data_IF_652474677044
#
_entry.id   IF_652474677044
#
_cell.length_a   1.000
_cell.length_b   1.000
_cell.length_c   1.000
_cell.angle_alpha   90.00
_cell.angle_beta   90.00
_cell.angle_gamma   90.00
#
_symmetry.space_group_name_H-M   'P 1'
#
loop_
_entity.id
_entity.type
_entity.pdbx_description
1 polymer ?
#
# COMPACT_ATOMS: atom_id res chain seq x y z
N UNK A 1 10.93 -8.19 -7.19
CA UNK A 1 9.46 -9.28 -7.37
C UNK A 1 8.73 -8.26 -8.68
N UNK A 2 8.41 -7.18 -8.02
CA UNK A 2 7.29 -6.70 -9.22
C UNK A 2 7.71 -6.46 -10.57
N UNK A 3 9.56 -5.85 -10.64
CA UNK A 3 10.12 -6.05 -12.64
C UNK A 3 9.82 -7.18 -12.88
N UNK A 4 10.25 -8.51 -12.09
CA UNK A 4 10.29 -9.46 -12.68
C UNK A 4 8.65 -10.32 -12.88
N UNK A 5 7.91 -9.84 -12.39
CA UNK A 5 6.56 -9.74 -12.75
C UNK A 5 6.10 -9.20 -14.17
N UNK A 6 6.74 -7.96 -13.92
CA UNK A 6 6.00 -6.98 -15.09
C UNK A 6 7.03 -7.36 -16.53
N UNK A 7 7.97 -7.96 -16.20
CA UNK A 7 9.35 -7.74 -17.21
C UNK A 7 8.80 -10.18 -17.96
N UNK A 8 8.41 -10.82 -17.21
CA UNK A 8 8.38 -12.20 -17.23
C UNK A 8 6.80 -12.63 -18.03
N UNK A 9 5.73 -11.89 -17.04
CA UNK A 9 4.50 -12.56 -17.01
C UNK A 9 3.54 -11.45 -17.90
N UNK A 10 4.28 -10.38 -17.78
CA UNK A 10 2.87 -9.00 -18.45
C UNK A 10 3.68 -9.06 -19.55
N UNK A 11 4.94 -9.52 -19.96
CA UNK A 11 5.63 -8.95 -21.27
C UNK A 11 5.68 -8.03 -22.08
N UNK A 12 6.36 -6.92 -20.50
CA UNK A 12 6.91 -5.42 -20.78
C UNK A 12 8.37 -5.97 -21.03
N UNK A 13 8.70 -4.45 -22.02
CA UNK A 13 10.01 -3.87 -22.09
C UNK A 13 10.37 -4.04 -20.93
N UNK A 14 12.16 -4.25 -20.88
CA UNK A 14 12.47 -3.80 -19.45
C UNK A 14 12.56 -2.25 -19.28
N UNK A 15 12.91 -1.06 -20.20
CA UNK A 15 12.28 -0.01 -20.03
C UNK A 15 11.25 0.91 -19.34
N UNK A 16 9.98 0.17 -20.16
CA UNK A 16 8.54 0.11 -19.05
C UNK A 16 8.72 -0.20 -18.04
N UNK A 17 8.74 -1.58 -17.64
CA UNK A 17 8.91 -2.05 -16.55
C UNK A 17 9.29 -1.36 -15.31
N UNK A 18 10.76 -0.79 -15.63
CA UNK A 18 11.74 -0.02 -14.53
C UNK A 18 10.69 1.62 -14.69
N UNK A 19 10.06 2.05 -15.74
CA UNK A 19 9.21 3.11 -15.76
C UNK A 19 7.94 3.27 -14.61
N UNK A 20 7.13 1.97 -14.92
CA UNK A 20 5.82 1.33 -14.12
C UNK A 20 6.62 1.54 -12.57
N UNK A 21 7.52 0.79 -12.44
CA UNK A 21 8.42 0.56 -11.11
C UNK A 21 8.18 1.91 -10.34
N UNK A 22 9.30 2.84 -10.98
CA UNK A 22 9.45 3.99 -10.38
C UNK A 22 8.18 4.92 -10.09
N UNK A 23 7.33 4.74 -11.42
CA UNK A 23 6.01 5.49 -10.94
C UNK A 23 5.22 4.74 -9.95
N UNK A 24 5.05 3.83 -9.49
CA UNK A 24 4.46 3.08 -8.29
C UNK A 24 5.33 3.05 -6.54
N UNK A 25 6.60 3.33 -7.12
CA UNK A 25 7.14 4.20 -5.59
C UNK A 25 7.48 5.25 -5.31
N UNK A 26 7.19 5.98 -6.53
CA UNK A 26 6.87 7.35 -6.06
C UNK A 26 5.17 7.73 -5.00
N UNK A 27 4.19 6.77 -5.98
CA UNK A 27 3.16 6.97 -5.43
C UNK A 27 3.16 6.36 -3.99
N UNK A 28 4.02 5.01 -3.90
CA UNK A 28 4.04 4.52 -2.71
C UNK A 28 4.12 5.56 -1.07
N UNK A 29 5.36 6.43 -1.81
CA UNK A 29 6.09 7.84 -0.64
C UNK A 29 5.40 8.47 -0.71
N UNK A 30 4.14 9.13 -1.89
CA UNK A 30 3.21 10.44 -2.10
C UNK A 30 2.04 10.12 -1.39
N UNK A 31 1.55 9.09 -0.96
CA UNK A 31 -0.07 8.74 -0.52
C UNK A 31 0.36 8.86 0.81
N UNK A 32 1.15 8.03 1.96
CA UNK A 32 1.27 8.49 2.76
C UNK A 32 0.95 9.82 3.97
N UNK A 33 1.61 10.72 2.86
CA UNK A 33 1.30 12.49 3.84
C UNK A 33 -0.36 12.50 3.25
N UNK A 34 -1.21 12.18 2.52
CA UNK A 34 -2.37 12.34 2.42
C UNK A 34 -3.09 11.56 3.37
N UNK A 35 -2.65 10.27 3.20
CA UNK A 35 -3.40 9.55 4.52
C UNK A 35 -3.17 10.00 5.95
N UNK A 36 -1.74 10.72 6.46
CA UNK A 36 -1.78 10.90 7.47
C UNK A 36 -2.55 12.27 7.72
N UNK A 37 -2.66 13.08 6.60
CA UNK A 37 -3.86 14.10 7.07
C UNK A 37 -5.04 13.62 7.39
N UNK A 38 -5.54 12.64 6.32
CA UNK A 38 -6.62 12.41 6.61
C UNK A 38 -6.89 11.42 7.90
N UNK A 39 -5.93 10.93 8.24
CA UNK A 39 -6.64 9.92 9.84
C UNK A 39 -6.13 11.02 10.72
N UNK A 40 -5.43 12.34 11.12
CA UNK A 40 -5.41 13.69 11.92
C UNK A 40 -6.74 14.47 11.91
N UNK A 41 -7.06 14.79 11.05
CA UNK A 41 -8.71 15.45 10.51
C UNK A 41 -9.78 14.64 10.62
N UNK A 42 -10.03 13.49 10.37
CA UNK A 42 -11.64 12.78 9.94
C UNK A 42 -11.91 11.97 10.77
N UNK A 43 -10.75 11.00 10.64
CA UNK A 43 -11.67 9.03 10.61
C UNK A 43 -10.89 8.74 12.18
N UNK A 44 -9.89 9.56 12.75
CA UNK A 44 -9.44 8.46 13.98
C UNK A 44 -8.21 7.90 13.40
N UNK A 45 -7.05 7.63 14.05
CA UNK A 45 -6.01 6.48 13.37
C UNK A 45 -6.94 5.03 13.32
N UNK A 46 -7.75 4.38 14.05
CA UNK A 46 -7.78 2.74 14.08
C UNK A 46 -8.68 2.76 12.39
N UNK A 47 -9.52 3.54 12.26
CA UNK A 47 -10.54 3.53 11.52
C UNK A 47 -9.78 3.64 10.24
N UNK A 48 -8.94 4.65 10.08
CA UNK A 48 -7.72 5.13 8.76
C UNK A 48 -7.43 3.80 8.52
N UNK A 49 -6.71 2.97 9.63
CA UNK A 49 -5.78 1.80 9.21
C UNK A 49 -6.93 0.72 8.89
N UNK A 50 -7.95 0.68 9.26
CA UNK A 50 -8.82 -0.23 8.50
C UNK A 50 -9.18 -0.06 7.30
N UNK A 51 -9.68 1.17 6.57
CA UNK A 51 -10.41 0.92 5.74
C UNK A 51 -8.87 1.10 4.82
N UNK A 52 -7.89 1.75 5.02
CA UNK A 52 -6.71 1.16 4.22
C UNK A 52 -6.29 -0.08 3.85
N UNK A 53 -6.43 -0.95 4.91
CA UNK A 53 -6.27 -2.37 4.71
C UNK A 53 -7.41 -3.13 3.71
N UNK A 54 -8.71 -2.68 3.97
CA UNK A 54 -9.15 -3.44 2.91
C UNK A 54 -8.83 -2.87 1.59
N UNK A 55 -8.58 -1.60 1.23
CA UNK A 55 -8.11 -1.28 -0.30
C UNK A 55 -6.74 -2.20 -0.87
N UNK A 56 -5.76 -2.34 0.39
CA UNK A 56 -5.16 -3.07 0.10
C UNK A 56 -5.21 -4.91 0.04
N UNK A 57 -5.56 -5.26 0.81
CA UNK A 57 -6.19 -6.94 0.47
C UNK A 57 -7.63 -6.75 -0.35
N UNK A 58 -7.69 -5.91 -1.29
CA UNK A 58 -8.90 -5.92 -2.80
C UNK A 58 -7.92 -5.67 -3.88
N UNK A 59 -6.68 -4.65 -4.31
CA UNK A 59 -6.12 -4.28 -4.32
C UNK A 59 -4.96 -6.35 -4.62
N UNK A 60 -5.04 -6.77 -3.37
CA UNK A 60 -4.09 -8.37 -3.78
C UNK A 60 -5.17 -9.06 -4.29
N UNK A 61 -6.39 -9.27 -4.50
CA UNK A 61 -7.32 -10.13 -4.87
C UNK A 61 -7.32 -9.85 -5.99
N UNK A 62 -7.75 -8.63 -6.38
CA UNK A 62 -7.34 -7.91 -8.00
C UNK A 62 -6.24 -8.52 -8.81
N UNK A 63 -4.85 -8.55 -7.85
CA UNK A 63 -3.67 -8.71 -8.89
C UNK A 63 -3.97 -10.53 -8.95
N UNK A 64 -4.23 -11.30 -8.28
CA UNK A 64 -4.28 -12.69 -8.09
C UNK A 64 -5.56 -12.86 -9.20
N UNK A 65 -6.90 -12.29 -9.22
CA UNK A 65 -7.77 -12.47 -10.10
C UNK A 65 -7.21 -12.37 -11.79
N UNK A 66 -6.47 -11.11 -11.49
CA UNK A 66 -5.94 -11.39 -12.98
C UNK A 66 -4.78 -12.33 -13.81
N UNK A 67 -4.15 -12.73 -12.20
CA UNK A 67 -3.22 -13.84 -12.83
C UNK A 67 -3.34 -15.15 -13.39
N UNK A 68 -5.31 -15.57 -12.91
CA UNK A 68 -5.74 -16.59 -13.28
C UNK A 68 -6.46 -16.62 -14.70
N UNK A 69 -5.82 -17.72 -15.48
CA UNK A 69 -5.39 -17.71 -16.87
C UNK A 69 -7.58 -18.18 -17.38
N UNK A 70 -8.36 -18.76 -16.73
CA UNK A 70 -9.67 -19.20 -17.32
C UNK A 70 -10.67 -18.15 -17.18
N UNK A 71 -10.22 -16.91 -17.22
CA UNK A 71 -11.03 -15.63 -17.05
C UNK A 71 -11.09 -14.52 -18.08
N UNK A 72 -10.27 -14.77 -19.24
CA UNK A 72 -10.51 -14.12 -20.30
C UNK A 72 -10.46 -12.76 -19.91
N UNK A 73 -10.27 -12.11 -19.35
CA UNK A 73 -10.11 -10.68 -18.92
C UNK A 73 -8.43 -9.96 -19.17
N UNK A 74 -8.73 -8.75 -19.41
CA UNK A 74 -7.64 -8.14 -20.20
C UNK A 74 -6.27 -7.91 -18.86
N UNK A 75 -5.26 -8.73 -18.90
CA UNK A 75 -4.58 -8.74 -17.49
C UNK A 75 -4.08 -7.72 -17.11
N UNK A 76 -3.51 -7.23 -18.44
CA UNK A 76 -2.66 -5.94 -18.44
C UNK A 76 -3.45 -4.49 -17.30
N UNK A 77 -4.40 -3.81 -17.85
CA UNK A 77 -5.14 -3.27 -17.21
C UNK A 77 -5.31 -3.34 -15.93
N UNK A 78 -5.63 -4.48 -15.67
CA UNK A 78 -6.37 -5.25 -14.31
C UNK A 78 -5.37 -5.03 -13.32
N UNK A 79 -3.93 -5.97 -14.05
CA UNK A 79 -2.88 -5.92 -12.94
C UNK A 79 -2.70 -4.37 -12.77
N UNK A 80 -2.55 -3.15 -13.66
CA UNK A 80 -2.21 -2.14 -13.17
C UNK A 80 -2.97 -1.29 -12.48
N UNK A 81 -4.53 -1.69 -12.55
CA UNK A 81 -5.27 -0.75 -11.53
C UNK A 81 -5.27 -1.77 -9.73
N UNK A 82 -4.78 -3.10 -9.85
CA UNK A 82 -4.55 -3.87 -8.81
C UNK A 82 -3.46 -3.45 -8.24
N UNK A 83 -2.31 -3.04 -9.16
CA UNK A 83 -1.25 -2.64 -8.62
C UNK A 83 -1.07 -0.96 -7.76
N UNK A 84 -2.09 -0.18 -8.40
CA UNK A 84 -2.38 1.23 -7.92
C UNK A 84 -3.33 1.26 -6.81
N UNK A 85 -4.22 0.18 -6.61
CA UNK A 85 -4.87 -0.13 -5.07
C UNK A 85 -3.99 0.00 -4.05
N UNK A 86 -2.68 -1.45 -4.58
CA UNK A 86 -1.97 -1.46 -3.53
C UNK A 86 -1.28 -0.87 -3.26
N UNK A 87 -0.44 0.52 -3.78
CA UNK A 87 0.00 1.71 -3.97
C UNK A 87 -0.53 2.92 -3.07
N UNK A 88 -1.80 2.88 -2.90
CA UNK A 88 -2.71 3.24 -2.15
C UNK A 88 -2.75 2.84 -0.95
N UNK A 89 -2.75 1.41 -1.08
CA UNK A 89 -3.08 0.54 0.52
C UNK A 89 -1.65 0.94 1.53
N UNK A 90 -0.77 0.61 0.46
CA UNK A 90 0.46 0.70 1.11
C UNK A 90 1.06 2.05 1.92
N UNK A 91 0.49 2.70 1.08
CA UNK A 91 0.88 4.98 1.39
C UNK A 91 0.23 4.56 2.48
N UNK A 92 -0.91 4.60 2.81
CA UNK A 92 -1.91 4.99 4.25
C UNK A 92 -1.21 4.44 5.55
N UNK A 93 -0.63 2.64 5.11
CA UNK A 93 -0.84 2.47 6.58
C UNK A 93 0.34 2.62 7.30
N UNK A 94 1.70 3.03 6.78
CA UNK A 94 3.20 3.21 6.97
C UNK A 94 2.82 4.27 8.29
N UNK A 95 2.31 5.05 7.68
CA UNK A 95 2.80 6.44 8.77
C UNK A 95 1.75 5.89 9.97
N UNK A 96 0.06 5.85 9.70
CA UNK A 96 -0.90 5.18 10.62
C UNK A 96 -0.64 4.36 11.59
N UNK A 97 0.17 3.10 11.28
CA UNK A 97 0.24 2.41 12.21
C UNK A 97 1.38 2.75 13.23
N UNK A 98 2.72 3.07 12.87
CA UNK A 98 3.84 3.89 13.76
C UNK A 98 3.11 5.11 14.66
N UNK A 99 2.36 5.90 13.94
CA UNK A 99 2.21 6.88 15.44
C UNK A 99 0.22 5.56 16.26
N UNK A 100 0.07 4.95 16.04
CA UNK A 100 -0.97 4.25 16.65
C UNK A 100 -0.26 2.72 17.51
N UNK A 101 0.71 2.52 17.32
CA UNK A 101 2.16 1.67 18.22
C UNK A 101 2.43 2.47 19.41
N UNK A 102 3.04 3.72 18.55
CA UNK A 102 3.14 4.76 19.58
C UNK A 102 2.33 4.96 20.98
N UNK A 103 1.17 5.21 20.56
CA UNK A 103 0.20 5.39 21.57
C UNK A 103 -0.20 4.13 22.18
N UNK A 104 -0.20 3.42 21.73
CA UNK A 104 -0.05 2.13 23.14
C UNK A 104 0.95 2.00 24.24
N UNK A 105 1.39 3.10 24.52
CA UNK A 105 3.27 2.86 25.76
C UNK A 105 1.81 3.92 26.24
N UNK A 106 1.03 3.36 27.15
CA UNK A 106 0.87 3.80 28.24
C UNK A 106 2.31 4.50 29.47
N UNK A 107 1.87 5.69 29.40
CA UNK A 107 3.02 6.56 30.59
C UNK A 107 2.46 6.12 32.02
N UNK A 108 3.10 5.09 32.50
CA UNK A 108 3.34 5.16 34.42
C UNK A 108 4.98 5.06 34.58
N UNK A 109 5.90 3.94 33.62
CA UNK A 109 7.11 3.73 34.38
C UNK A 109 8.24 4.56 33.42
N UNK A 110 8.02 5.26 32.64
CA UNK A 110 9.46 5.90 32.43
C UNK A 110 10.07 6.94 33.87
N UNK A 111 9.03 7.33 34.39
CA UNK A 111 9.70 8.10 35.48
C UNK A 111 10.36 7.41 36.83
N UNK A 112 10.92 6.16 36.82
CA UNK A 112 11.15 4.71 37.57
C UNK A 112 12.38 4.88 37.41
N UNK A 113 13.24 4.92 35.73
CA UNK A 113 14.71 4.47 35.69
C UNK A 113 15.34 6.03 35.38
N UNK A 114 15.02 7.24 36.14
CA UNK A 114 15.78 8.25 35.55
C UNK A 114 15.73 8.43 37.54
N UNK A 115 16.46 7.54 38.18
CA UNK A 115 16.87 7.90 39.72
C UNK A 115 17.95 7.50 39.98
#
# INVERSE_FOLDING_TARGET
ILILYLTNILLYNEADAKIIYHTFTMFVYFFPVFGAIISDSWLGKFKTILYVSMIYACGSILLALSSVEPLNIPQKPFSILGLFLIALGTGGIKPCVSAFGGDQFVIPQVGVQVK
#
